data_IF_355910859426
#
_entry.id   IF_355910859426
#
_cell.length_a   1.000
_cell.length_b   1.000
_cell.length_c   1.000
_cell.angle_alpha   90.00
_cell.angle_beta   90.00
_cell.angle_gamma   90.00
#
_symmetry.space_group_name_H-M   'P 1'
#
loop_
_entity.id
_entity.type
_entity.pdbx_description
1 polymer ?
#
# COMPACT_ATOMS: atom_id res chain seq x y z
N UNK A 1 -5.06 23.93 -19.43
CA UNK A 1 -5.94 23.66 -20.52
C UNK A 1 -7.45 23.86 -20.74
N UNK A 2 -8.23 24.58 -21.42
CA UNK A 2 -9.96 24.28 -20.73
C UNK A 2 -10.23 23.42 -21.70
N UNK A 3 -11.26 22.94 -21.06
CA UNK A 3 -11.79 21.50 -21.45
C UNK A 3 -12.99 22.13 -22.28
N UNK A 4 -12.82 21.82 -23.45
CA UNK A 4 -14.05 21.64 -24.56
C UNK A 4 -15.37 21.10 -24.28
N UNK A 5 -16.41 20.57 -22.99
CA UNK A 5 -17.32 20.28 -23.35
C UNK A 5 -18.05 21.02 -24.24
N UNK A 6 -18.41 20.07 -24.98
CA UNK A 6 -19.65 19.78 -26.44
C UNK A 6 -20.70 19.94 -25.29
N UNK A 7 -21.48 20.98 -26.01
CA UNK A 7 -22.49 21.66 -25.17
C UNK A 7 -23.87 20.67 -25.61
N UNK A 8 -24.15 19.65 -25.14
CA UNK A 8 -25.63 19.31 -25.02
C UNK A 8 -26.71 20.09 -24.44
N UNK A 9 -27.84 20.76 -25.10
CA UNK A 9 -28.67 21.43 -24.79
C UNK A 9 -29.18 21.10 -23.08
N UNK A 10 -29.54 21.95 -22.41
CA UNK A 10 -30.09 21.82 -21.20
C UNK A 10 -31.12 20.55 -21.05
N UNK A 11 -31.38 19.71 -19.99
CA UNK A 11 -32.49 18.90 -20.50
C UNK A 11 -33.94 19.88 -19.94
N UNK A 12 -35.27 19.67 -20.62
CA UNK A 12 -36.28 20.15 -20.33
C UNK A 12 -37.34 19.92 -19.08
N UNK A 13 -38.00 20.46 -18.85
CA UNK A 13 -38.63 20.43 -17.42
C UNK A 13 -39.27 18.91 -17.22
N UNK A 14 -39.95 18.14 -18.89
CA UNK A 14 -40.17 16.35 -18.82
C UNK A 14 -39.27 15.68 -18.83
N UNK A 15 -37.38 16.14 -18.39
CA UNK A 15 -36.92 15.40 -18.39
C UNK A 15 -35.87 15.07 -16.96
N UNK A 16 -37.00 16.62 -15.92
CA UNK A 16 -36.22 16.41 -14.60
C UNK A 16 -36.51 15.47 -13.59
N UNK A 17 -37.34 14.11 -13.93
CA UNK A 17 -36.89 13.06 -13.07
C UNK A 17 -35.30 12.36 -13.18
N UNK A 18 -34.38 12.49 -14.22
CA UNK A 18 -33.28 12.37 -13.99
C UNK A 18 -32.49 12.72 -13.17
N UNK A 19 -31.83 12.26 -11.93
CA UNK A 19 -30.50 13.02 -11.41
C UNK A 19 -29.75 12.84 -12.18
N UNK A 20 -28.79 13.84 -12.17
CA UNK A 20 -27.74 13.71 -13.43
C UNK A 20 -26.85 13.01 -12.71
N UNK A 21 -26.07 11.94 -14.11
CA UNK A 21 -25.92 10.90 -14.26
C UNK A 21 -24.37 11.29 -15.14
N UNK A 22 -24.05 11.39 -12.88
CA UNK A 22 -22.37 11.54 -13.18
C UNK A 22 -21.84 9.97 -12.79
N UNK A 23 -21.24 9.98 -14.30
CA UNK A 23 -20.58 8.73 -14.42
C UNK A 23 -19.21 8.64 -13.65
N UNK A 24 -19.41 8.12 -13.06
CA UNK A 24 -17.74 7.92 -11.87
C UNK A 24 -17.75 6.08 -12.56
N UNK A 25 -15.59 6.69 -12.42
CA UNK A 25 -15.27 5.20 -13.34
C UNK A 25 -14.35 5.04 -11.74
N UNK A 26 -14.68 3.62 -11.21
CA UNK A 26 -14.44 3.10 -10.19
C UNK A 26 -13.11 2.08 -10.81
N UNK A 27 -12.72 2.73 -10.84
CA UNK A 27 -11.16 1.83 -11.60
C UNK A 27 -10.35 2.18 -10.11
N UNK A 28 -9.80 0.94 -9.53
CA UNK A 28 -8.48 0.27 -8.84
C UNK A 28 -7.32 0.91 -9.94
N UNK A 29 -7.02 2.36 -9.66
CA UNK A 29 -5.57 2.48 -10.21
C UNK A 29 -4.23 2.34 -8.95
N UNK A 30 -3.56 1.36 -9.72
CA UNK A 30 -2.09 0.93 -9.57
C UNK A 30 -1.61 2.42 -8.57
N UNK A 31 -0.71 1.93 -7.10
CA UNK A 31 -0.42 3.04 -7.02
C UNK A 31 1.03 2.92 -5.69
N UNK A 32 1.52 3.31 -5.56
CA UNK A 32 2.37 3.31 -4.28
C UNK A 32 1.84 3.56 -2.45
N UNK A 33 2.21 2.34 -1.90
CA UNK A 33 1.53 1.82 -0.87
C UNK A 33 2.76 1.81 0.53
N UNK A 34 2.54 2.49 1.39
CA UNK A 34 3.70 2.12 2.76
C UNK A 34 3.03 0.85 3.56
N UNK A 35 4.19 0.20 3.54
CA UNK A 35 3.24 -0.88 4.64
C UNK A 35 4.21 -1.17 6.09
N UNK A 36 3.59 -0.99 6.91
CA UNK A 36 4.03 -1.05 8.40
C UNK A 36 3.88 -2.39 8.48
N UNK A 37 5.10 -3.28 9.09
CA UNK A 37 5.15 -4.66 9.70
C UNK A 37 6.03 -4.87 10.51
N UNK A 38 5.62 -6.08 11.55
CA UNK A 38 6.75 -6.40 12.36
C UNK A 38 7.20 -7.60 11.91
N UNK A 39 8.18 -7.94 12.45
CA UNK A 39 9.34 -8.97 11.51
C UNK A 39 9.53 -9.62 12.48
N UNK A 40 9.43 -9.58 14.29
CA UNK A 40 10.42 -9.52 15.51
C UNK A 40 9.41 -10.68 15.89
N UNK A 41 8.02 -10.15 15.73
CA UNK A 41 6.73 -11.04 16.47
C UNK A 41 6.72 -10.55 17.79
N UNK A 42 6.95 -9.52 17.46
CA UNK A 42 6.33 -9.01 18.95
C UNK A 42 5.08 -8.39 19.62
N UNK A 43 4.34 -8.44 18.16
CA UNK A 43 2.41 -8.23 18.53
C UNK A 43 1.55 -9.62 18.30
N UNK A 44 2.51 -10.71 18.21
CA UNK A 44 1.25 -11.63 17.94
C UNK A 44 1.86 -12.43 18.68
N UNK A 45 1.42 -13.63 19.94
CA UNK A 45 1.81 -14.54 20.38
C UNK A 45 2.48 -16.00 19.80
N UNK A 46 2.51 -15.75 18.71
CA UNK A 46 3.46 -16.86 17.65
C UNK A 46 4.47 -17.57 18.06
N UNK A 47 4.83 -18.42 17.95
CA UNK A 47 7.07 -18.91 18.70
C UNK A 47 7.34 -18.95 17.69
N UNK A 48 8.42 -18.35 17.99
CA UNK A 48 10.00 -18.66 17.34
C UNK A 48 10.90 -18.63 15.96
N UNK A 49 9.68 -18.36 14.80
CA UNK A 49 9.98 -18.44 13.74
C UNK A 49 9.83 -17.14 12.80
N UNK A 50 10.62 -16.41 12.47
CA UNK A 50 11.11 -15.10 11.95
C UNK A 50 8.97 -15.14 11.56
N UNK A 51 8.55 -14.02 11.80
CA UNK A 51 7.59 -13.67 10.61
C UNK A 51 7.39 -12.29 10.36
N UNK A 52 6.31 -11.86 9.60
CA UNK A 52 5.72 -11.02 9.11
C UNK A 52 4.30 -10.44 8.97
N UNK A 53 4.31 -9.74 10.40
CA UNK A 53 2.94 -9.24 10.32
C UNK A 53 2.64 -7.83 10.22
N UNK A 54 1.82 -7.64 9.78
CA UNK A 54 1.51 -6.25 8.39
C UNK A 54 0.60 -6.02 9.21
N UNK A 55 0.89 -4.64 10.43
CA UNK A 55 0.07 -3.75 11.35
C UNK A 55 -0.71 -2.73 10.31
N UNK A 56 -0.37 -2.03 9.88
CA UNK A 56 -0.80 -1.06 9.03
C UNK A 56 -0.46 -1.09 7.53
N UNK A 57 -1.23 -0.19 6.70
CA UNK A 57 -1.19 0.01 5.32
C UNK A 57 -1.47 0.76 4.89
N UNK A 58 -0.90 2.46 4.51
CA UNK A 58 -1.56 3.49 3.73
C UNK A 58 -1.15 3.66 2.61
N UNK A 59 -1.60 4.52 1.74
CA UNK A 59 -1.59 4.71 0.37
C UNK A 59 -0.54 5.75 0.67
N UNK A 60 -0.01 6.04 0.03
CA UNK A 60 1.10 7.03 -0.65
C UNK A 60 0.93 8.50 -1.14
N UNK A 61 0.72 9.30 -0.93
CA UNK A 61 0.36 10.49 -1.90
C UNK A 61 0.95 10.56 -3.02
N UNK A 62 0.19 11.43 -4.12
CA UNK A 62 0.72 11.12 -5.43
C UNK A 62 1.63 12.42 -5.75
N UNK A 63 1.95 12.98 -4.88
CA UNK A 63 2.68 14.34 -4.57
C UNK A 63 3.94 13.87 -4.32
N UNK A 64 5.01 14.06 -5.31
CA UNK A 64 6.56 13.74 -4.30
C UNK A 64 6.60 14.11 -3.35
N UNK A 65 6.60 15.55 -2.96
CA UNK A 65 6.53 16.07 -1.54
C UNK A 65 6.17 15.84 -0.32
N UNK A 66 4.62 15.62 -0.90
CA UNK A 66 3.78 15.05 0.48
C UNK A 66 4.55 13.73 0.73
N UNK A 67 4.55 12.76 -0.29
CA UNK A 67 5.25 11.51 -0.30
C UNK A 67 6.31 11.06 0.63
N UNK A 68 6.89 12.29 0.40
CA UNK A 68 8.47 11.90 1.04
C UNK A 68 8.22 12.73 2.54
N UNK A 69 7.59 13.61 2.77
CA UNK A 69 7.14 14.13 3.98
C UNK A 69 6.16 12.59 5.03
N UNK A 70 4.88 12.10 4.49
CA UNK A 70 4.87 10.81 5.22
C UNK A 70 5.78 9.92 5.43
N UNK A 71 6.98 9.83 4.22
CA UNK A 71 7.52 8.67 4.30
C UNK A 71 8.55 8.90 5.56
N UNK A 72 9.51 10.28 5.84
CA UNK A 72 9.85 10.46 7.04
C UNK A 72 9.42 10.75 8.50
N UNK A 73 7.76 10.72 8.36
CA UNK A 73 6.96 10.55 9.44
C UNK A 73 7.10 8.89 9.97
N UNK A 74 6.56 8.13 8.41
CA UNK A 74 6.40 6.69 9.15
C UNK A 74 7.85 6.29 9.75
N UNK A 75 9.31 6.72 8.76
CA UNK A 75 10.39 6.57 9.47
C UNK A 75 10.73 6.89 10.92
N UNK A 76 10.40 8.23 11.27
CA UNK A 76 10.38 8.80 13.09
C UNK A 76 9.66 7.85 14.09
N UNK A 77 8.41 7.42 13.46
CA UNK A 77 7.80 6.53 14.40
C UNK A 77 8.44 5.03 14.56
N UNK A 78 8.93 4.13 13.50
CA UNK A 78 9.24 3.18 13.63
C UNK A 78 10.77 2.97 14.66
N UNK A 79 11.79 4.47 14.29
CA UNK A 79 12.87 4.50 14.56
C UNK A 79 13.02 4.10 16.34
N UNK A 80 11.27 4.53 16.82
CA UNK A 80 11.30 4.17 18.48
C UNK A 80 10.74 2.59 18.50
N UNK A 81 10.56 2.05 17.20
CA UNK A 81 9.71 1.03 17.98
C UNK A 81 10.67 -0.43 17.48
N UNK A 82 11.39 -1.27 18.36
CA UNK A 82 12.51 -2.40 17.57
C UNK A 82 11.78 -3.89 16.69
N UNK A 83 12.09 -4.38 15.67
CA UNK A 83 11.26 -5.34 14.90
C UNK A 83 10.22 -4.30 13.78
N UNK A 84 10.32 -3.08 13.70
CA UNK A 84 9.28 -2.66 12.99
C UNK A 84 9.88 -1.98 11.50
N UNK A 85 9.22 -2.68 10.74
CA UNK A 85 10.08 -2.11 9.23
C UNK A 85 8.88 -1.54 8.45
N UNK A 86 9.28 -0.19 7.33
CA UNK A 86 8.44 -0.42 6.59
C UNK A 86 8.87 -0.47 5.12
N UNK A 87 7.91 -0.75 4.40
CA UNK A 87 8.66 -1.60 3.10
C UNK A 87 7.33 -0.62 2.35
N UNK A 88 7.70 -0.11 0.87
CA UNK A 88 7.00 0.37 -0.07
C UNK A 88 6.83 -0.15 -1.32
N UNK A 89 5.48 -0.45 -1.63
CA UNK A 89 5.15 -1.27 -2.71
C UNK A 89 4.42 -0.84 -3.38
N UNK A 90 4.10 -1.30 -4.67
CA UNK A 90 3.25 -0.76 -5.76
C UNK A 90 1.91 -1.67 -6.03
N UNK A 91 0.95 -1.11 -5.72
CA UNK A 91 -0.65 -2.28 -5.50
C UNK A 91 -1.65 -1.30 -5.88
N UNK A 92 -2.37 -2.49 -5.98
CA UNK A 92 -4.21 -2.01 -6.23
C UNK A 92 -4.75 -1.36 -5.13
N UNK A 93 -4.40 -2.06 -3.89
CA UNK A 93 -5.47 -2.41 -3.12
C UNK A 93 -4.48 -2.70 -1.91
N UNK A 94 -4.95 -1.89 -0.71
CA UNK A 94 -3.87 -2.07 0.53
C UNK A 94 -4.05 -3.89 1.05
N UNK A 95 -4.86 -4.25 1.09
CA UNK A 95 -4.88 -5.81 1.01
C UNK A 95 -3.97 -6.20 0.22
N UNK A 96 -3.81 -5.91 -1.61
CA UNK A 96 -2.84 -6.88 -2.11
C UNK A 96 -1.55 -6.14 -1.78
N UNK A 97 -1.03 -5.11 -1.26
CA UNK A 97 0.12 -4.16 -0.99
C UNK A 97 0.41 -5.29 0.76
N UNK A 98 -0.41 -5.93 1.60
CA UNK A 98 0.01 -6.49 2.85
C UNK A 98 0.57 -7.60 2.06
N UNK A 99 -0.53 -8.16 0.95
CA UNK A 99 0.28 -9.66 0.74
C UNK A 99 1.48 -9.76 -0.33
N UNK A 100 1.82 -8.74 -0.72
CA UNK A 100 2.96 -8.71 -1.33
C UNK A 100 4.18 -8.34 -0.67
N UNK A 101 3.96 -7.45 0.50
CA UNK A 101 4.90 -7.45 1.42
C UNK A 101 5.21 -8.27 2.55
N UNK A 102 4.31 -9.21 2.44
CA UNK A 102 4.52 -10.73 3.19
C UNK A 102 5.00 -11.75 2.23
N UNK A 103 5.06 -11.96 1.50
CA UNK A 103 5.14 -12.82 -0.03
C UNK A 103 7.00 -12.36 -0.02
N UNK A 104 7.52 -11.28 -0.39
CA UNK A 104 8.55 -10.76 -0.36
C UNK A 104 9.80 -11.05 0.93
N UNK A 105 9.42 -11.02 1.97
CA UNK A 105 9.11 -10.87 3.52
C UNK A 105 9.75 -12.89 3.42
N UNK A 106 9.10 -13.31 3.18
CA UNK A 106 9.41 -15.11 3.52
C UNK A 106 10.07 -15.44 1.85
N UNK A 107 9.89 -14.93 1.01
CA UNK A 107 10.86 -15.18 -0.15
C UNK A 107 12.46 -14.77 -0.02
N UNK A 108 12.73 -13.59 1.14
CA UNK A 108 13.91 -13.27 1.44
C UNK A 108 14.71 -14.14 2.12
N UNK A 109 13.89 -14.72 3.35
CA UNK A 109 14.16 -15.70 4.07
C UNK A 109 14.87 -17.32 3.47
N UNK A 110 13.73 -17.76 3.01
CA UNK A 110 14.24 -18.72 1.66
C UNK A 110 15.54 -18.62 1.50
N UNK A 111 15.88 -17.56 1.12
CA UNK A 111 17.09 -17.46 0.11
C UNK A 111 18.16 -17.28 0.90
N UNK A 112 18.06 -16.68 2.24
CA UNK A 112 18.89 -16.61 3.13
C UNK A 112 19.20 -18.40 4.03
N UNK A 113 18.34 -18.96 3.99
CA UNK A 113 18.20 -20.06 5.11
C UNK A 113 19.19 -21.10 3.56
N UNK A 114 18.79 -20.99 2.54
CA UNK A 114 19.60 -21.88 1.40
C UNK A 114 21.08 -21.60 0.91
N UNK A 115 21.47 -19.98 1.38
CA UNK A 115 22.76 -19.60 1.25
C UNK A 115 23.88 -19.91 2.79
N UNK A 116 23.16 -20.45 3.55
CA UNK A 116 23.35 -20.43 5.09
C UNK A 116 23.58 -21.89 5.04
N UNK A 117 23.05 -22.87 4.34
CA UNK A 117 23.53 -24.12 4.25
C UNK A 117 24.34 -24.38 3.58
N UNK A 118 24.69 -23.53 2.43
CA UNK A 118 25.89 -23.99 1.09
C UNK A 118 27.13 -23.47 1.54
N UNK A 119 27.04 -22.56 2.77
CA UNK A 119 28.02 -21.68 3.73
C UNK A 119 28.91 -23.10 4.46
N UNK A 120 27.77 -23.89 4.99
CA UNK A 120 28.57 -24.55 6.08
C UNK A 120 28.55 -26.06 5.94
N UNK A 121 29.04 -26.05 4.62
CA UNK A 121 29.29 -27.15 3.83
C UNK A 121 30.86 -27.07 3.30
#
# INVERSE_FOLDING_TARGET
>A
MPVSLNKTPAPRPEDMDVAPAYRVELRKLTGMFFVFSDDEGQWSPLPTTPHRDVLHVERASNNDVEREFQRADFLAEIAGAPGHTLTEVYAKSAAHAAGIARRTFYGEQVIRDAETVLRSL
#
